data_IF_936420031474
#
_entry.id   IF_936420031474
#
_cell.length_a   1.000
_cell.length_b   1.000
_cell.length_c   1.000
_cell.angle_alpha   90.00
_cell.angle_beta   90.00
_cell.angle_gamma   90.00
#
_symmetry.space_group_name_H-M   'P 1'
#
loop_
_entity.id
_entity.type
_entity.pdbx_description
1 polymer ?
#
# COMPACT_ATOMS: atom_id res chain seq x y z
N UNK A 1 -5.56 -14.37 13.43
CA UNK A 1 -5.51 -14.38 12.17
C UNK A 1 -7.16 -13.32 11.84
N UNK A 2 -7.35 -12.15 11.44
CA UNK A 2 -8.01 -11.32 11.29
C UNK A 2 -9.03 -11.97 10.52
N UNK A 3 -10.56 -12.01 10.93
CA UNK A 3 -11.79 -12.79 10.71
C UNK A 3 -12.67 -12.15 9.40
N UNK A 4 -12.18 -13.12 8.13
CA UNK A 4 -12.29 -12.46 6.76
C UNK A 4 -13.39 -13.28 6.60
N UNK A 5 -14.83 -12.47 6.06
CA UNK A 5 -15.92 -12.94 5.68
C UNK A 5 -16.12 -12.32 4.64
N UNK A 6 -15.41 -11.63 4.18
CA UNK A 6 -15.62 -11.04 2.31
C UNK A 6 -14.14 -10.64 1.35
N UNK A 7 -13.39 -11.45 1.29
CA UNK A 7 -11.99 -11.00 0.85
C UNK A 7 -12.39 -11.09 -0.81
N UNK A 8 -12.03 -8.92 -0.62
CA UNK A 8 -11.62 -8.69 -1.78
C UNK A 8 -10.68 -8.60 -2.37
N UNK A 9 -9.72 -7.55 -3.01
CA UNK A 9 -8.37 -7.32 -3.63
C UNK A 9 -8.94 -6.07 -4.25
N UNK A 10 -8.45 -4.56 -3.98
CA UNK A 10 -8.36 -3.50 -4.49
C UNK A 10 -7.46 -2.52 -5.08
N UNK A 11 -7.22 -2.52 -6.55
CA UNK A 11 -5.86 -2.00 -6.64
C UNK A 11 -5.97 -0.78 -6.55
N UNK A 12 -4.89 0.28 -6.44
CA UNK A 12 -4.86 1.62 -6.24
C UNK A 12 -3.68 1.85 -7.12
N UNK A 13 -3.63 2.65 -7.94
CA UNK A 13 -3.06 3.12 -9.00
C UNK A 13 -1.92 4.31 -8.69
N UNK A 14 -0.79 4.24 -8.50
CA UNK A 14 0.17 5.42 -7.99
C UNK A 14 0.48 6.20 -9.32
N UNK A 15 0.48 7.39 -9.21
CA UNK A 15 1.07 8.47 -10.71
C UNK A 15 1.74 9.51 -9.62
N UNK A 16 2.70 9.39 -10.81
CA UNK A 16 4.21 10.81 -10.38
C UNK A 16 3.74 12.10 -10.29
N UNK A 17 2.16 12.41 -10.99
CA UNK A 17 2.07 13.79 -10.52
C UNK A 17 0.31 13.69 -10.05
N UNK A 18 0.28 12.64 -8.72
CA UNK A 18 -0.67 12.91 -8.16
C UNK A 18 -0.40 12.83 -6.56
N UNK A 19 -0.98 14.49 -6.31
CA UNK A 19 -0.94 15.15 -4.94
C UNK A 19 -2.31 14.35 -4.72
N UNK A 20 -2.32 13.05 -4.08
CA UNK A 20 -3.37 12.49 -3.73
C UNK A 20 -3.51 12.72 -1.92
N UNK A 21 -3.36 14.34 -1.63
CA UNK A 21 -3.39 14.36 -0.45
C UNK A 21 -5.16 14.70 -0.08
N UNK A 22 -6.37 14.22 -1.03
CA UNK A 22 -7.83 14.55 -1.23
C UNK A 22 -8.02 13.52 -1.58
N UNK A 23 -7.76 12.21 -1.84
CA UNK A 23 -8.76 11.13 -2.13
C UNK A 23 -8.74 10.11 -1.46
N UNK A 24 -10.18 9.70 -0.98
CA UNK A 24 -10.47 9.22 -0.17
C UNK A 24 -10.43 7.46 -0.15
N UNK A 25 -9.93 6.53 -0.27
CA UNK A 25 -9.85 5.13 -0.80
C UNK A 25 -10.78 4.60 0.33
N UNK A 26 -12.16 4.16 0.14
CA UNK A 26 -13.01 3.46 1.24
C UNK A 26 -13.17 1.74 0.83
N UNK A 27 -12.57 1.13 1.92
CA UNK A 27 -12.67 0.01 1.93
C UNK A 27 -13.22 -0.91 3.17
N UNK A 28 -13.83 -1.97 2.78
CA UNK A 28 -14.27 -2.73 3.70
C UNK A 28 -13.11 -3.49 4.51
N UNK A 29 -13.45 -3.50 5.99
CA UNK A 29 -12.59 -4.31 6.79
C UNK A 29 -12.94 -5.95 6.22
N UNK A 30 -11.51 -6.22 6.19
CA UNK A 30 -11.03 -7.78 5.55
C UNK A 30 -10.64 -7.76 3.86
N UNK A 31 -10.77 -6.47 3.67
CA UNK A 31 -10.49 -5.99 2.06
C UNK A 31 -8.94 -6.18 2.01
N UNK A 32 -8.36 -6.41 0.94
CA UNK A 32 -7.01 -6.16 0.83
C UNK A 32 -6.79 -5.37 -0.47
N UNK A 33 -5.62 -3.85 -0.13
CA UNK A 33 -5.54 -3.19 -0.73
C UNK A 33 -4.26 -3.30 -1.23
N UNK A 34 -4.41 -3.80 -2.90
CA UNK A 34 -2.87 -3.70 -3.66
C UNK A 34 -2.63 -1.99 -4.07
N UNK A 35 -1.25 -1.62 -3.45
CA UNK A 35 -0.79 -0.35 -4.01
C UNK A 35 0.22 -0.67 -5.71
N UNK A 36 -0.13 -0.55 -6.84
CA UNK A 36 0.97 -0.53 -7.94
C UNK A 36 1.25 0.34 -8.51
N UNK A 37 2.97 0.60 -8.95
CA UNK A 37 2.91 1.63 -9.52
C UNK A 37 2.97 1.83 -11.07
N UNK A 38 2.13 2.94 -11.54
CA UNK A 38 2.35 4.09 -12.75
C UNK A 38 3.62 3.68 -13.88
N UNK A 39 3.14 3.13 -15.31
CA UNK A 39 4.68 3.43 -15.97
C UNK A 39 5.73 4.57 -15.58
N UNK A 40 4.91 5.78 -14.90
CA UNK A 40 6.17 6.48 -14.67
C UNK A 40 7.19 6.70 -13.39
N UNK A 41 6.63 5.52 -12.77
CA UNK A 41 6.71 5.36 -11.01
C UNK A 41 7.41 3.66 -10.97
N UNK A 42 7.31 3.02 -11.90
CA UNK A 42 7.70 1.37 -12.13
C UNK A 42 9.16 1.34 -12.26
N UNK A 43 10.05 2.35 -13.27
CA UNK A 43 11.23 2.80 -13.26
C UNK A 43 12.24 3.34 -11.91
N UNK A 44 11.19 3.63 -10.99
CA UNK A 44 12.03 4.78 -10.41
C UNK A 44 12.43 3.76 -8.81
N UNK A 45 12.87 4.53 -7.87
CA UNK A 45 13.21 3.99 -6.52
C UNK A 45 12.07 4.59 -5.37
N UNK A 46 10.93 3.69 -5.65
CA UNK A 46 9.93 4.20 -4.48
C UNK A 46 9.81 3.26 -3.51
N UNK A 47 9.60 3.96 -1.96
CA UNK A 47 9.27 3.19 -1.69
C UNK A 47 7.95 3.64 -0.47
N UNK A 48 6.96 2.83 -0.05
CA UNK A 48 5.79 3.29 0.29
C UNK A 48 5.59 2.99 1.97
N UNK A 49 4.95 4.67 2.67
CA UNK A 49 4.88 4.36 3.91
C UNK A 49 3.33 4.23 4.56
N UNK A 50 3.09 3.34 5.36
CA UNK A 50 1.43 3.68 5.86
C UNK A 50 1.73 3.44 7.33
N UNK A 51 0.92 4.20 8.15
CA UNK A 51 0.10 3.92 9.61
C UNK A 51 -0.78 2.71 9.74
N UNK A 52 -1.32 2.26 8.97
CA UNK A 52 -2.35 1.36 8.54
C UNK A 52 -1.38 0.09 9.89
N UNK A 53 -2.46 -0.28 10.80
CA UNK A 53 -2.49 -1.78 11.12
C UNK A 53 -1.83 -3.04 10.54
N UNK A 54 -0.34 -3.33 10.14
CA UNK A 54 -0.78 -4.58 9.22
C UNK A 54 -1.03 -5.84 9.61
N UNK A 55 -0.66 -5.96 11.49
CA UNK A 55 -1.54 -7.11 12.23
C UNK A 55 -2.95 -6.72 13.14
N UNK A 56 -3.56 -7.80 13.20
CA UNK A 56 -4.57 -7.61 14.67
C UNK A 56 -4.23 -6.88 15.57
N UNK A 57 -2.69 -7.33 16.35
CA UNK A 57 -2.53 -6.50 17.48
C UNK A 57 -1.85 -5.41 17.53
N UNK A 58 -1.74 -4.82 16.23
CA UNK A 58 -0.81 -3.68 16.09
C UNK A 58 -2.02 -2.22 16.80
N UNK A 59 -1.01 -1.75 17.77
CA UNK A 59 -1.47 -0.89 18.01
C UNK A 59 -1.65 0.44 17.06
N UNK A 60 -3.10 1.17 16.24
CA UNK A 60 -2.85 2.26 15.48
C UNK A 60 -2.37 3.41 16.68
N UNK A 61 -1.21 3.76 15.90
CA UNK A 61 -0.62 5.17 15.82
C UNK A 61 -0.39 6.06 14.78
N UNK A 62 -1.04 7.10 14.90
CA UNK A 62 -1.70 8.33 13.84
C UNK A 62 -0.37 8.30 13.33
N UNK A 63 1.02 8.81 13.58
CA UNK A 63 2.20 9.40 13.42
C UNK A 63 3.66 7.97 13.27
N UNK A 64 2.91 6.67 13.37
CA UNK A 64 3.90 5.54 13.42
C UNK A 64 3.44 5.11 11.73
N UNK A 65 4.92 5.77 10.98
CA UNK A 65 4.47 5.04 9.78
C UNK A 65 5.69 3.85 9.53
N UNK A 66 5.08 2.70 8.72
CA UNK A 66 5.68 1.81 8.51
C UNK A 66 6.12 1.26 7.02
N UNK A 67 6.92 1.29 6.31
CA UNK A 67 7.74 0.71 4.99
C UNK A 67 6.95 -0.36 4.46
N UNK A 68 5.99 -0.04 3.94
CA UNK A 68 5.35 -1.76 3.21
C UNK A 68 6.65 -2.44 1.90
N UNK A 69 6.39 -3.43 2.32
CA UNK A 69 7.30 -4.31 1.62
C UNK A 69 6.82 -4.93 0.25
N UNK A 70 7.92 -4.75 -1.00
CA UNK A 70 7.27 -4.88 -2.68
C UNK A 70 6.97 -6.40 -2.48
N UNK A 71 6.31 -6.81 -3.31
CA UNK A 71 5.70 -8.22 -3.62
C UNK A 71 6.17 -8.45 -5.08
N UNK A 72 6.72 -9.57 -6.01
CA UNK A 72 7.14 -9.29 -6.73
C UNK A 72 6.40 -10.77 -7.46
N UNK A 73 5.11 -10.41 -8.48
CA UNK A 73 4.65 -12.03 -9.22
C UNK A 73 5.52 -12.30 -9.75
N UNK A 74 6.26 -11.92 -10.17
CA UNK A 74 6.87 -12.67 -11.73
C UNK A 74 8.14 -12.63 -10.82
N UNK A 75 8.50 -14.60 -10.05
CA UNK A 75 9.71 -15.15 -10.17
C UNK A 75 11.06 -14.96 -10.70
N UNK A 76 10.47 -14.21 -12.18
CA UNK A 76 11.66 -13.71 -12.63
C UNK A 76 12.25 -12.41 -12.49
N UNK A 77 13.93 -12.59 -12.23
CA UNK A 77 14.43 -11.17 -11.68
C UNK A 77 14.99 -10.62 -12.26
N UNK A 78 14.21 -9.96 -13.44
CA UNK A 78 14.63 -9.07 -14.73
C UNK A 78 13.24 -8.16 -14.64
N UNK A 79 11.95 -8.74 -14.13
CA UNK A 79 11.07 -7.56 -14.53
C UNK A 79 10.11 -7.39 -13.02
N UNK A 80 10.37 -6.36 -12.55
CA UNK A 80 10.06 -5.83 -11.56
C UNK A 80 8.77 -4.90 -11.88
N UNK A 81 8.84 -4.88 -13.12
CA UNK A 81 7.54 -3.63 -13.45
C UNK A 81 5.94 -4.15 -12.99
N UNK A 82 5.92 -4.76 -12.73
CA UNK A 82 4.61 -5.36 -12.16
C UNK A 82 4.26 -5.53 -10.72
N UNK A 83 5.63 -5.19 -9.79
CA UNK A 83 5.73 -4.74 -8.26
C UNK A 83 4.55 -4.32 -7.86
N UNK A 84 4.12 -4.45 -6.22
CA UNK A 84 2.88 -4.50 -5.60
C UNK A 84 2.97 -3.97 -4.13
N UNK A 85 2.40 -3.15 -3.58
CA UNK A 85 3.13 -3.40 -2.09
C UNK A 85 0.83 -3.54 -1.82
N UNK A 86 1.17 -4.73 -0.07
CA UNK A 86 -0.09 -5.27 -0.38
C UNK A 86 -0.36 -4.86 1.47
N UNK A 87 -1.67 -4.07 1.69
CA UNK A 87 -2.30 -3.91 3.23
C UNK A 87 -3.75 -4.70 3.08
N UNK A 88 -3.55 -5.56 4.24
CA UNK A 88 -4.91 -6.09 4.43
C UNK A 88 -6.05 -5.18 5.84
N UNK A 89 -6.79 -4.73 5.29
CA UNK A 89 -7.78 -4.03 6.42
C UNK A 89 -8.23 -4.84 7.23
N UNK A 90 -7.50 -5.21 8.57
CA UNK A 90 -7.97 -5.56 9.56
C UNK A 90 -8.68 -4.77 10.83
N UNK A 91 -8.84 -3.48 10.38
CA UNK A 91 -9.25 -2.87 11.48
C UNK A 91 -10.15 -1.74 10.45
N UNK A 92 -10.98 -1.24 11.04
CA UNK A 92 -11.91 -0.26 10.34
C UNK A 92 -11.22 1.07 11.30
N UNK A 93 -11.17 2.06 10.07
CA UNK A 93 -10.55 3.22 10.37
C UNK A 93 -10.06 4.43 9.27
N UNK A 94 -9.41 5.21 9.46
CA UNK A 94 -9.30 6.03 8.90
C UNK A 94 -7.45 6.18 8.91
N UNK A 95 -6.89 5.48 7.52
CA UNK A 95 -5.16 5.68 7.79
C UNK A 95 -4.69 6.29 6.21
N UNK A 96 -3.47 6.31 6.67
CA UNK A 96 -2.79 7.24 5.96
C UNK A 96 -1.32 6.71 5.28
N UNK A 97 -1.27 6.91 4.13
CA UNK A 97 0.15 6.16 3.56
C UNK A 97 0.63 7.67 2.22
N UNK A 98 2.09 7.15 2.25
CA UNK A 98 2.82 8.19 1.52
C UNK A 98 3.69 7.55 0.56
N UNK A 99 4.30 8.35 -0.17
CA UNK A 99 5.57 7.17 -0.54
C UNK A 99 6.90 8.74 -1.51
N UNK A 100 7.78 7.87 -1.52
CA UNK A 100 9.23 8.99 -1.52
C UNK A 100 9.51 7.84 -2.77
N UNK A 101 10.45 9.11 -3.33
CA UNK A 101 11.31 9.05 -5.01
C UNK A 101 12.86 8.80 -4.57
N UNK A 102 13.17 8.01 -4.54
CA UNK A 102 14.84 7.88 -3.97
C UNK A 102 15.02 7.99 -2.69
N UNK A 103 14.51 8.69 -2.02
CA UNK A 103 14.68 8.43 -0.94
C UNK A 103 14.22 9.65 -0.08
N UNK A 104 14.31 10.87 -0.98
CA UNK A 104 13.78 12.08 -0.74
C UNK A 104 12.95 12.38 0.35
N UNK A 105 12.89 12.88 1.40
CA UNK A 105 11.32 13.06 2.14
C UNK A 105 11.15 14.22 2.42
#
# INVERSE_FOLDING_TARGET
MCSVHDEQVRILILNENEDNNEELFRLKTGWTLQIVLSAGLSARKIRIFSNACLNENDQFQRNNYQELKWVYPSNTKYDDSNRYVSILCCKSGSFHYYFTIDGTT
#
